data_IF_990427481470
#
_entry.id   IF_990427481470
#
_cell.length_a   1.000
_cell.length_b   1.000
_cell.length_c   1.000
_cell.angle_alpha   90.00
_cell.angle_beta   90.00
_cell.angle_gamma   90.00
#
_symmetry.space_group_name_H-M   'P 1'
#
loop_
_entity.id
_entity.type
_entity.pdbx_description
1 polymer ?
#
# COMPACT_ATOMS: atom_id res chain seq x y z
N UNK A 1 5.83 5.81 13.99
CA UNK A 1 6.67 6.89 14.79
C UNK A 1 6.09 8.16 14.03
N UNK A 2 5.27 9.08 14.26
CA UNK A 2 5.36 10.24 14.39
C UNK A 2 5.17 10.97 16.11
N UNK A 3 6.59 10.90 16.39
CA UNK A 3 7.53 12.09 17.35
C UNK A 3 7.15 13.19 15.90
N UNK A 4 5.90 12.99 16.00
CA UNK A 4 5.83 14.87 15.97
C UNK A 4 6.41 15.22 16.52
N UNK A 5 6.98 16.31 16.94
CA UNK A 5 7.54 17.19 18.30
C UNK A 5 6.71 18.15 18.38
N UNK A 6 6.13 18.51 19.35
CA UNK A 6 4.96 19.40 20.51
C UNK A 6 5.63 20.68 19.25
N UNK A 7 5.13 20.87 18.25
CA UNK A 7 5.64 22.00 17.83
C UNK A 7 5.26 23.34 18.59
N UNK A 8 6.25 24.18 18.83
CA UNK A 8 6.75 25.38 20.12
C UNK A 8 5.03 25.66 20.10
N UNK A 9 5.05 26.32 21.32
CA UNK A 9 3.04 26.84 21.40
C UNK A 9 3.09 28.31 20.36
N UNK A 10 3.81 28.44 19.87
CA UNK A 10 4.36 29.50 18.83
C UNK A 10 3.91 29.16 17.12
N UNK A 11 4.10 28.14 16.69
CA UNK A 11 3.64 27.43 15.47
C UNK A 11 2.06 27.04 15.34
N UNK A 12 1.27 27.07 13.99
CA UNK A 12 0.67 26.93 13.96
C UNK A 12 0.53 25.41 13.85
N UNK A 13 -0.71 24.52 14.41
CA UNK A 13 -0.62 23.10 14.35
C UNK A 13 -0.13 22.60 12.89
N UNK A 14 0.21 21.66 12.67
CA UNK A 14 0.36 21.31 11.31
C UNK A 14 -0.97 20.12 11.08
N UNK A 15 -0.86 20.07 9.57
CA UNK A 15 -2.34 19.74 8.76
C UNK A 15 -1.62 17.99 8.89
N UNK A 16 -1.51 17.15 9.95
CA UNK A 16 -1.39 15.46 9.36
C UNK A 16 -2.50 14.44 8.75
N UNK A 17 -4.13 15.02 8.88
CA UNK A 17 -5.55 14.14 8.20
C UNK A 17 -5.98 15.12 7.88
N UNK A 18 -6.64 14.15 7.73
CA UNK A 18 -7.88 14.64 6.51
C UNK A 18 -9.05 15.71 7.66
N UNK A 19 -9.00 15.03 8.41
CA UNK A 19 -9.53 15.91 9.66
C UNK A 19 -9.10 17.22 10.26
N UNK A 20 -7.90 17.11 10.37
CA UNK A 20 -7.62 18.61 10.60
C UNK A 20 -7.20 19.16 9.77
N UNK A 21 -7.18 18.80 8.38
CA UNK A 21 -7.29 19.89 6.96
C UNK A 21 -8.75 20.73 7.27
N UNK A 22 -9.99 19.84 7.60
CA UNK A 22 -11.06 20.10 7.37
C UNK A 22 -11.77 21.05 8.25
N UNK A 23 -10.90 20.91 9.61
CA UNK A 23 -11.30 21.38 10.82
C UNK A 23 -10.51 22.94 10.82
N UNK A 24 -9.14 23.20 9.97
CA UNK A 24 -8.88 24.06 9.55
C UNK A 24 -9.28 24.92 8.98
N UNK A 25 -9.67 24.38 7.78
CA UNK A 25 -10.72 25.22 6.36
C UNK A 25 -11.70 25.98 7.07
N UNK A 26 -12.37 25.08 7.87
CA UNK A 26 -14.03 25.54 8.26
C UNK A 26 -13.66 26.57 9.34
N UNK A 27 -12.77 26.80 10.16
CA UNK A 27 -12.34 27.70 11.56
C UNK A 27 -11.69 28.87 10.55
N UNK A 28 -11.25 28.99 9.49
CA UNK A 28 -10.35 29.66 8.37
C UNK A 28 -10.26 29.26 7.35
N UNK A 29 -11.56 30.12 6.54
CA UNK A 29 -12.07 29.73 5.04
C UNK A 29 -10.75 30.41 4.36
N UNK A 30 -10.17 29.70 2.64
CA UNK A 30 -9.40 30.52 2.65
C UNK A 30 -10.21 30.91 1.40
N UNK A 31 -9.76 32.00 0.85
CA UNK A 31 -10.36 33.36 0.27
C UNK A 31 -10.22 33.02 -1.51
N UNK A 32 -8.94 31.68 -1.46
CA UNK A 32 -8.50 31.82 -2.69
C UNK A 32 -9.46 30.60 -3.58
N UNK A 33 -10.20 29.96 -2.18
CA UNK A 33 -11.04 28.55 -3.00
C UNK A 33 -12.45 28.93 -3.26
N UNK A 34 -12.88 30.30 -2.55
CA UNK A 34 -14.22 30.86 -2.69
C UNK A 34 -15.17 30.49 -4.22
N UNK A 35 -16.31 30.28 -4.07
CA UNK A 35 -17.20 29.57 -5.51
C UNK A 35 -16.76 28.58 -6.03
N UNK A 36 -15.71 27.40 -5.39
CA UNK A 36 -15.19 26.65 -5.77
C UNK A 36 -15.51 25.37 -5.40
N UNK A 37 -16.11 25.10 -4.54
CA UNK A 37 -17.12 23.77 -3.78
C UNK A 37 -16.84 22.88 -4.82
N UNK A 38 -16.96 22.87 -6.00
CA UNK A 38 -17.05 21.41 -7.02
C UNK A 38 -15.81 21.25 -7.85
N UNK A 39 -14.76 21.77 -7.18
CA UNK A 39 -12.97 21.61 -7.76
C UNK A 39 -13.16 20.26 -7.51
N UNK A 40 -12.00 19.52 -8.73
CA UNK A 40 -11.72 18.35 -8.16
C UNK A 40 -10.44 18.56 -8.52
N UNK A 41 -9.59 17.66 -7.91
CA UNK A 41 -7.86 17.51 -8.08
C UNK A 41 -7.58 17.64 -9.56
N UNK A 42 -8.18 17.14 -10.35
CA UNK A 42 -7.72 17.54 -12.11
C UNK A 42 -7.70 18.75 -12.51
N UNK A 43 -8.78 19.59 -11.76
CA UNK A 43 -9.18 21.12 -12.11
C UNK A 43 -7.71 21.52 -11.57
N UNK A 44 -7.68 21.27 -10.45
CA UNK A 44 -6.59 22.12 -9.36
C UNK A 44 -5.11 21.68 -10.94
N UNK A 45 -4.88 20.34 -10.60
CA UNK A 45 -3.56 20.55 -11.77
C UNK A 45 -3.60 21.02 -13.47
N UNK A 46 -4.83 21.18 -13.71
CA UNK A 46 -5.41 21.98 -15.27
C UNK A 46 -5.23 23.27 -14.75
N UNK A 47 -4.52 23.87 -14.20
CA UNK A 47 -4.51 25.54 -13.64
C UNK A 47 -6.00 26.21 -13.79
N UNK A 48 -7.15 25.47 -13.10
CA UNK A 48 -8.41 26.27 -13.36
C UNK A 48 -8.51 26.67 -11.91
N UNK A 49 -6.93 25.96 -10.66
CA UNK A 49 -7.06 27.16 -9.49
C UNK A 49 -5.80 27.53 -9.93
N UNK A 50 -5.12 29.00 -9.35
CA UNK A 50 -3.95 29.36 -9.67
C UNK A 50 -3.77 31.28 -9.26
N UNK A 51 -2.77 31.57 -8.44
CA UNK A 51 -2.11 32.94 -8.57
C UNK A 51 -3.37 34.19 -9.24
N UNK A 52 -3.18 34.16 -10.45
CA UNK A 52 -3.97 34.96 -11.73
C UNK A 52 -5.93 35.61 -11.21
N UNK A 53 -6.28 34.01 -10.90
CA UNK A 53 -7.70 34.91 -10.15
C UNK A 53 -7.77 35.46 -9.30
N UNK A 54 -7.11 35.23 -8.07
CA UNK A 54 -6.78 36.46 -7.28
C UNK A 54 -6.61 37.55 -7.64
N UNK A 55 -5.93 37.91 -8.53
CA UNK A 55 -5.42 39.23 -9.02
C UNK A 55 -6.24 40.07 -9.78
N UNK A 56 -7.01 38.88 -10.78
CA UNK A 56 -8.45 39.27 -11.72
C UNK A 56 -9.55 39.82 -10.18
N UNK A 57 -9.83 39.10 -9.07
CA UNK A 57 -11.10 39.69 -8.42
C UNK A 57 -10.92 40.65 -7.39
N UNK A 58 -9.14 41.00 -7.03
CA UNK A 58 -9.15 42.06 -6.88
C UNK A 58 -9.12 43.61 -7.32
N UNK A 59 -8.79 43.01 -9.08
CA UNK A 59 -8.93 44.18 -9.69
C UNK A 59 -10.13 44.76 -10.59
N UNK A 60 -10.94 43.66 -10.48
CA UNK A 60 -12.77 43.71 -10.56
C UNK A 60 -13.30 43.94 -9.98
N UNK A 61 -13.06 44.35 -8.72
CA UNK A 61 -14.13 44.54 -7.62
C UNK A 61 -14.06 46.59 -8.12
N UNK A 62 -13.54 46.91 -8.98
CA UNK A 62 -14.09 48.64 -9.34
C UNK A 62 -14.75 48.64 -10.38
N UNK A 63 -15.64 47.58 -11.38
CA UNK A 63 -16.55 47.03 -12.48
C UNK A 63 -17.40 46.19 -12.53
N UNK A 64 -18.20 46.72 -11.69
CA UNK A 64 -19.67 46.11 -11.42
C UNK A 64 -20.39 45.58 -12.69
N UNK A 65 -19.81 45.24 -13.50
CA UNK A 65 -20.83 44.77 -14.90
C UNK A 65 -19.95 43.71 -15.27
N UNK A 66 -18.67 42.89 -15.53
CA UNK A 66 -18.55 41.93 -16.01
C UNK A 66 -19.59 40.79 -15.79
N UNK A 67 -19.73 40.63 -16.70
CA UNK A 67 -20.82 39.36 -16.30
C UNK A 67 -20.08 38.27 -15.83
N UNK A 68 -20.27 37.54 -14.65
CA UNK A 68 -19.77 36.74 -13.99
C UNK A 68 -20.45 35.10 -15.07
N UNK A 69 -19.16 34.49 -15.84
CA UNK A 69 -19.71 33.70 -16.37
C UNK A 69 -19.99 32.81 -15.34
N UNK A 70 -21.32 32.48 -15.08
CA UNK A 70 -21.53 30.75 -14.21
C UNK A 70 -20.72 29.96 -14.31
N UNK A 71 -19.87 29.11 -13.47
CA UNK A 71 -18.94 27.88 -13.61
C UNK A 71 -19.92 27.05 -13.90
N UNK A 72 -20.46 26.65 -15.52
CA UNK A 72 -20.91 25.40 -15.74
C UNK A 72 -20.43 24.44 -14.39
N UNK A 73 -21.06 24.07 -13.81
CA UNK A 73 -21.06 23.11 -13.18
C UNK A 73 -21.26 21.54 -13.70
N UNK A 74 -20.03 21.01 -14.38
CA UNK A 74 -20.03 20.14 -15.39
C UNK A 74 -20.91 18.53 -14.30
N UNK A 75 -21.45 18.32 -15.20
CA UNK A 75 -22.59 17.03 -14.20
C UNK A 75 -21.54 16.09 -14.14
N UNK A 76 -21.55 15.44 -12.50
CA UNK A 76 -21.10 14.63 -11.57
C UNK A 76 -20.60 13.46 -12.72
N UNK A 77 -19.27 12.40 -12.78
CA UNK A 77 -19.32 11.68 -13.12
C UNK A 77 -19.73 10.83 -12.18
N UNK A 78 -20.38 9.18 -12.50
CA UNK A 78 -21.01 8.70 -11.63
C UNK A 78 -20.19 7.74 -10.53
N UNK A 79 -20.33 7.85 -9.09
CA UNK A 79 -20.13 7.00 -8.26
C UNK A 79 -18.37 6.41 -8.67
N UNK A 80 -17.49 6.54 -8.19
CA UNK A 80 -15.74 6.58 -8.47
C UNK A 80 -15.52 5.57 -7.84
N UNK A 81 -14.80 4.34 -7.84
CA UNK A 81 -14.36 3.38 -7.25
C UNK A 81 -13.25 3.89 -6.44
N UNK A 82 -12.79 3.45 -4.92
CA UNK A 82 -11.18 3.65 -4.61
C UNK A 82 -10.17 3.62 -5.34
N UNK A 83 -10.15 2.79 -6.34
CA UNK A 83 -8.67 2.57 -7.21
C UNK A 83 -8.74 3.71 -8.09
N UNK A 84 -9.39 4.92 -8.21
CA UNK A 84 -9.80 5.92 -8.98
C UNK A 84 -8.94 6.60 -8.00
N UNK A 85 -8.79 6.95 -7.11
CA UNK A 85 -7.85 8.28 -5.84
C UNK A 85 -6.42 8.15 -5.94
N UNK A 86 -5.70 6.56 -5.88
CA UNK A 86 -4.42 6.73 -6.27
C UNK A 86 -3.57 7.21 -6.81
N UNK A 87 -2.39 7.73 -7.50
CA UNK A 87 -1.86 8.56 -8.93
C UNK A 87 -1.36 6.78 -9.33
N UNK A 88 -1.93 6.74 -11.11
CA UNK A 88 -2.00 5.61 -11.79
C UNK A 88 -0.64 4.99 -11.65
N UNK A 89 0.45 6.19 -11.46
CA UNK A 89 1.92 5.38 -11.47
C UNK A 89 2.47 4.67 -10.29
N UNK A 90 1.80 4.82 -9.58
CA UNK A 90 1.79 4.25 -7.73
C UNK A 90 0.94 2.71 -7.75
N UNK A 91 -0.24 2.97 -8.59
CA UNK A 91 -0.98 1.73 -8.54
C UNK A 91 -0.53 0.72 -9.72
N UNK A 92 0.18 1.17 -10.96
CA UNK A 92 0.94 0.46 -11.75
C UNK A 92 2.16 -0.41 -11.64
N UNK A 93 2.78 0.47 -10.42
CA UNK A 93 4.21 0.23 -9.85
C UNK A 93 3.89 -0.78 -9.08
N UNK A 94 2.86 -0.98 -7.87
CA UNK A 94 2.57 -1.80 -7.03
C UNK A 94 2.11 -3.02 -7.81
N UNK A 95 1.70 -2.92 -8.88
CA UNK A 95 0.99 -4.29 -9.55
C UNK A 95 2.19 -4.98 -10.58
N UNK A 96 3.23 -3.96 -11.24
CA UNK A 96 4.34 -4.56 -11.35
C UNK A 96 5.78 -4.94 -10.57
N UNK A 97 5.78 -4.41 -9.39
CA UNK A 97 6.21 -5.64 -8.23
C UNK A 97 5.86 -6.50 -7.60
N UNK A 98 4.31 -6.75 -7.39
CA UNK A 98 3.87 -7.90 -6.76
C UNK A 98 3.56 -9.10 -7.64
N UNK A 99 3.36 -9.12 -9.17
CA UNK A 99 2.85 -9.82 -10.16
C UNK A 99 4.34 -10.70 -11.05
N UNK A 100 4.99 -10.11 -11.11
CA UNK A 100 6.27 -10.60 -11.63
C UNK A 100 7.20 -11.35 -10.09
N UNK A 101 6.63 -10.76 -8.31
CA UNK A 101 7.04 -11.79 -7.73
C UNK A 101 6.37 -12.55 -7.23
N UNK A 102 5.39 -12.86 -7.33
CA UNK A 102 4.19 -14.27 -7.24
C UNK A 102 5.01 -15.07 -8.52
N UNK A 103 5.10 -14.80 -9.82
CA UNK A 103 5.55 -15.37 -10.96
C UNK A 103 6.83 -15.70 -10.79
N UNK A 104 7.68 -15.20 -10.40
CA UNK A 104 8.90 -16.32 -9.74
C UNK A 104 8.59 -17.02 -8.97
N UNK A 105 8.01 -16.72 -8.13
CA UNK A 105 7.67 -17.49 -6.88
C UNK A 105 6.58 -19.09 -7.14
N UNK A 106 6.37 -18.76 -8.20
CA UNK A 106 5.78 -19.99 -8.81
C UNK A 106 6.38 -20.75 -9.95
N UNK A 107 7.40 -20.33 -10.43
CA UNK A 107 8.60 -21.19 -11.18
C UNK A 107 9.33 -21.21 -10.59
N UNK A 108 9.75 -20.83 -8.88
CA UNK A 108 10.64 -21.90 -7.85
C UNK A 108 9.38 -23.15 -7.52
N UNK A 109 8.39 -22.80 -7.34
CA UNK A 109 7.32 -23.76 -7.07
C UNK A 109 7.56 -24.76 -7.74
N UNK A 110 7.22 -24.50 -9.26
CA UNK A 110 7.43 -25.72 -10.53
C UNK A 110 9.15 -26.51 -10.28
N UNK A 111 10.19 -25.61 -10.30
CA UNK A 111 11.09 -26.29 -10.21
C UNK A 111 11.59 -26.82 -9.01
N UNK A 112 10.92 -26.76 -7.86
CA UNK A 112 10.68 -27.63 -6.53
C UNK A 112 10.16 -28.94 -6.89
N UNK A 113 8.95 -28.94 -7.41
CA UNK A 113 8.40 -30.15 -8.14
C UNK A 113 8.73 -30.97 -8.86
N UNK A 114 9.41 -30.54 -10.00
CA UNK A 114 10.40 -31.06 -10.95
C UNK A 114 11.45 -31.59 -10.33
N UNK A 115 12.41 -31.47 -9.28
CA UNK A 115 13.50 -31.90 -8.87
C UNK A 115 12.77 -32.98 -7.71
N UNK A 116 12.05 -32.75 -6.65
CA UNK A 116 11.52 -33.81 -5.90
C UNK A 116 10.86 -35.22 -6.27
N UNK A 117 10.34 -34.85 -7.69
CA UNK A 117 9.65 -36.06 -8.46
C UNK A 117 9.88 -36.38 -9.82
N UNK A 118 11.11 -35.78 -10.03
CA UNK A 118 11.63 -35.92 -11.92
C UNK A 118 10.92 -36.13 -12.85
N UNK A 119 9.64 -35.71 -12.77
CA UNK A 119 8.95 -35.65 -14.01
C UNK A 119 8.31 -34.08 -14.00
N UNK A 120 8.02 -33.62 -15.43
CA UNK A 120 7.79 -32.50 -15.42
C UNK A 120 6.40 -32.27 -15.57
N UNK A 121 5.80 -33.19 -15.83
CA UNK A 121 4.01 -33.51 -15.88
C UNK A 121 3.20 -33.42 -14.73
N UNK A 122 3.80 -33.52 -13.82
CA UNK A 122 3.72 -33.91 -12.15
C UNK A 122 3.11 -32.51 -11.68
N UNK A 123 1.57 -32.31 -11.62
CA UNK A 123 0.81 -31.22 -10.84
C UNK A 123 0.85 -31.84 -9.01
N UNK A 124 0.21 -30.64 -8.93
CA UNK A 124 0.40 -30.89 -7.24
C UNK A 124 -0.94 -31.24 -7.29
N UNK A 125 -0.71 -32.23 -6.40
CA UNK A 125 -1.86 -33.79 -6.34
C UNK A 125 -1.53 -33.45 -4.70
N UNK A 126 -2.52 -33.83 -4.30
CA UNK A 126 -3.21 -34.33 -2.75
C UNK A 126 -2.39 -34.90 -1.63
N UNK A 127 -1.90 -36.46 -2.51
CA UNK A 127 -1.16 -36.95 -1.95
C UNK A 127 0.17 -36.30 -1.63
N UNK A 128 1.19 -35.43 -2.75
CA UNK A 128 2.27 -34.91 -2.39
C UNK A 128 2.16 -33.72 -1.26
N UNK A 129 0.96 -33.22 -1.13
CA UNK A 129 0.94 -32.31 -0.22
C UNK A 129 0.76 -32.88 1.09
N UNK A 130 -0.12 -34.12 1.18
CA UNK A 130 0.46 -34.59 2.31
C UNK A 130 1.67 -35.88 2.88
N UNK A 131 2.31 -35.73 1.43
CA UNK A 131 3.64 -36.34 1.68
C UNK A 131 4.85 -34.94 2.38
N UNK A 132 4.57 -33.96 2.08
CA UNK A 132 5.31 -33.09 2.09
C UNK A 132 5.17 -32.46 3.85
N UNK A 133 3.68 -32.78 4.36
CA UNK A 133 3.22 -32.21 5.14
C UNK A 133 3.59 -33.27 6.56
N UNK A 134 3.63 -34.14 6.42
CA UNK A 134 3.75 -35.53 6.77
C UNK A 134 5.33 -35.42 7.62
N UNK A 135 6.02 -34.50 6.67
CA UNK A 135 7.53 -34.40 6.48
C UNK A 135 8.27 -33.41 7.61
N UNK A 136 7.17 -32.87 7.97
CA UNK A 136 7.23 -31.46 8.75
C UNK A 136 7.66 -30.40 8.22
N UNK A 137 7.33 -29.02 8.69
CA UNK A 137 6.95 -28.02 8.29
C UNK A 137 8.95 -27.04 8.32
N UNK A 138 9.81 -27.75 8.77
CA UNK A 138 10.92 -27.53 8.97
C UNK A 138 12.01 -28.00 7.92
N UNK A 139 12.94 -27.36 7.76
CA UNK A 139 13.95 -28.13 6.65
C UNK A 139 15.09 -28.77 7.12
N UNK A 140 14.48 -30.35 7.46
CA UNK A 140 15.40 -31.20 7.94
C UNK A 140 15.50 -32.28 6.63
N UNK A 141 17.23 -32.29 6.78
CA UNK A 141 17.84 -33.51 5.73
C UNK A 141 17.11 -34.11 4.41
N UNK A 142 15.87 -34.38 4.53
CA UNK A 142 15.31 -35.21 3.35
C UNK A 142 14.61 -34.14 2.34
N UNK A 143 14.35 -32.90 2.75
CA UNK A 143 13.21 -32.24 1.84
C UNK A 143 14.26 -31.15 1.59
N UNK A 144 15.59 -30.65 1.21
CA UNK A 144 16.25 -30.09 0.96
C UNK A 144 16.27 -29.88 -1.11
N UNK A 145 15.47 -29.37 -1.73
CA UNK A 145 15.87 -29.45 -2.75
C UNK A 145 16.85 -28.14 -3.15
N UNK A 146 18.28 -28.86 -3.78
CA UNK A 146 19.40 -28.35 -3.62
C UNK A 146 19.90 -27.56 -5.33
N UNK A 147 19.61 -26.37 -5.79
CA UNK A 147 19.83 -26.17 -6.96
C UNK A 147 21.28 -26.16 -7.60
N UNK A 148 21.53 -27.65 -8.74
CA UNK A 148 22.77 -28.22 -9.40
C UNK A 148 24.09 -26.76 -9.25
N UNK A 149 23.56 -25.56 -9.33
CA UNK A 149 24.49 -24.89 -9.92
C UNK A 149 25.60 -24.20 -8.66
N UNK A 150 26.81 -24.67 -8.71
CA UNK A 150 27.91 -23.95 -8.02
C UNK A 150 27.93 -22.75 -8.21
N UNK A 151 27.58 -22.14 -7.01
CA UNK A 151 27.35 -20.23 -7.01
C UNK A 151 28.58 -20.28 -5.69
N UNK A 152 29.58 -19.04 -6.09
CA UNK A 152 30.22 -18.48 -4.87
C UNK A 152 29.07 -18.45 -3.42
N UNK A 153 30.09 -18.78 -2.56
CA UNK A 153 29.36 -18.45 -1.07
C UNK A 153 27.68 -16.78 -0.94
N UNK A 154 28.66 -15.92 -1.34
CA UNK A 154 28.16 -14.47 -1.30
C UNK A 154 26.67 -14.42 -2.59
N UNK A 155 27.00 -15.18 -3.88
CA UNK A 155 26.18 -14.89 -5.03
C UNK A 155 24.77 -15.65 -4.39
N UNK A 156 25.26 -16.80 -3.57
CA UNK A 156 23.72 -17.81 -2.66
C UNK A 156 23.29 -17.20 -1.68
N UNK A 157 23.91 -16.64 -1.08
CA UNK A 157 23.72 -15.83 0.05
C UNK A 157 22.26 -14.17 -0.02
N UNK A 158 23.09 -13.88 -1.19
CA UNK A 158 22.54 -12.40 -1.68
C UNK A 158 20.83 -13.23 -2.52
N UNK A 159 21.10 -14.09 -3.49
CA UNK A 159 20.01 -14.26 -4.09
C UNK A 159 18.89 -14.86 -3.33
N UNK A 160 19.13 -15.55 -2.21
CA UNK A 160 18.01 -16.24 -0.59
C UNK A 160 17.61 -14.51 -0.05
N UNK A 161 18.02 -13.89 -0.55
CA UNK A 161 17.72 -12.60 0.50
C UNK A 161 16.80 -11.72 -0.52
N UNK A 162 17.04 -11.73 -2.22
CA UNK A 162 16.33 -10.71 -3.06
C UNK A 162 14.66 -10.93 -2.40
N UNK A 163 14.24 -12.40 -1.84
CA UNK A 163 12.38 -12.18 -2.03
C UNK A 163 12.13 -11.19 -0.76
N UNK A 164 13.03 -11.26 0.20
CA UNK A 164 12.48 -10.87 1.50
C UNK A 164 12.79 -9.03 0.54
N UNK A 165 13.68 -8.53 0.29
CA UNK A 165 13.39 -6.97 0.08
C UNK A 165 12.48 -6.86 -1.22
N UNK A 166 11.85 -7.62 -1.78
CA UNK A 166 10.98 -7.69 -2.98
C UNK A 166 9.42 -7.81 -1.86
N UNK A 167 9.14 -8.46 -0.67
CA UNK A 167 8.34 -8.23 -0.25
C UNK A 167 7.99 -6.83 0.77
N UNK A 168 9.01 -6.89 1.01
CA UNK A 168 9.22 -5.20 2.12
C UNK A 168 9.37 -4.01 1.13
N UNK A 169 9.34 -4.06 -0.09
CA UNK A 169 8.77 -2.99 -0.94
C UNK A 169 7.30 -3.14 -1.35
N UNK A 170 7.15 -4.61 -1.81
CA UNK A 170 5.15 -4.17 -1.89
C UNK A 170 4.68 -3.77 -0.50
N UNK A 171 5.45 -4.11 0.42
CA UNK A 171 4.59 -3.68 1.94
C UNK A 171 4.27 -2.46 1.76
N UNK A 172 5.45 -1.43 1.70
CA UNK A 172 5.45 0.14 1.47
C UNK A 172 4.48 0.40 0.15
N UNK A 173 4.70 -0.22 -0.82
CA UNK A 173 3.00 -0.23 -1.83
C UNK A 173 1.86 -0.38 -1.44
N UNK A 174 1.86 -1.29 -0.80
CA UNK A 174 0.35 -1.77 -0.04
C UNK A 174 -0.16 -1.05 0.78
N UNK A 175 0.69 -0.56 1.47
CA UNK A 175 0.56 0.53 2.41
C UNK A 175 0.31 2.34 2.17
N UNK A 176 0.76 2.83 1.09
CA UNK A 176 0.98 3.83 0.56
C UNK A 176 -0.60 3.59 -0.25
N UNK A 177 -0.96 2.41 -1.08
CA UNK A 177 -2.26 2.68 -1.83
C UNK A 177 -3.35 2.59 -0.65
N UNK A 178 -3.12 1.75 0.30
CA UNK A 178 -4.30 1.30 1.32
C UNK A 178 -4.73 3.17 2.00
N UNK A 179 -3.70 3.60 2.45
CA UNK A 179 -3.76 5.19 3.09
C UNK A 179 -4.56 6.11 2.45
N UNK A 180 -4.07 6.11 1.16
CA UNK A 180 -5.03 6.82 -0.11
C UNK A 180 -6.18 6.88 -0.39
N UNK A 181 -6.30 5.48 -0.31
CA UNK A 181 -8.04 4.82 -0.24
C UNK A 181 -8.40 5.32 1.00
N UNK A 182 -8.27 5.30 1.74
CA UNK A 182 -8.85 5.04 2.97
C UNK A 182 -8.90 6.18 3.85
N UNK A 183 -8.18 7.62 3.39
CA UNK A 183 -8.32 9.04 3.61
C UNK A 183 -9.26 9.60 2.81
N UNK A 184 -9.51 9.14 1.06
CA UNK A 184 -10.79 9.47 0.51
C UNK A 184 -11.72 9.03 0.96
N UNK A 185 -11.92 7.75 1.27
CA UNK A 185 -13.09 7.02 1.81
C UNK A 185 -13.49 7.51 3.37
N UNK A 186 -12.63 8.47 3.76
CA UNK A 186 -13.04 9.09 5.20
C UNK A 186 -13.89 10.40 4.85
N UNK A 187 -13.27 11.13 3.89
CA UNK A 187 -13.33 12.22 3.56
C UNK A 187 -15.00 11.95 2.91
N UNK A 188 -15.05 11.22 1.90
CA UNK A 188 -16.16 11.07 1.54
C UNK A 188 -17.08 10.47 1.95
N UNK A 189 -17.04 9.99 3.23
CA UNK A 189 -18.03 9.67 4.21
C UNK A 189 -18.80 10.49 5.20
N UNK A 190 -18.09 12.09 5.17
CA UNK A 190 -18.26 12.99 5.70
C UNK A 190 -19.25 14.00 4.65
N UNK A 191 -19.17 14.03 3.86
CA UNK A 191 -20.54 14.24 2.41
C UNK A 191 -22.13 13.29 2.32
N UNK A 192 -22.29 12.55 3.34
CA UNK A 192 -22.63 11.55 3.40
C UNK A 192 -24.11 11.36 4.77
N UNK A 193 -22.87 12.00 5.90
CA UNK A 193 -23.37 11.93 7.47
C UNK A 193 -22.97 12.98 8.30
N UNK A 194 -23.28 13.52 9.01
CA UNK A 194 -22.56 14.13 10.15
C UNK A 194 -21.68 13.03 10.95
N UNK A 195 -20.48 13.18 10.71
CA UNK A 195 -19.56 12.69 11.51
C UNK A 195 -18.63 13.39 12.49
N UNK A 196 -18.08 12.87 13.24
CA UNK A 196 -17.15 13.96 14.06
C UNK A 196 -15.84 13.79 13.44
N UNK A 197 -15.35 14.66 13.19
CA UNK A 197 -13.64 15.11 12.41
C UNK A 197 -12.54 14.06 12.86
N UNK A 198 -11.85 12.93 12.80
CA UNK A 198 -10.45 12.68 13.22
C UNK A 198 -9.69 13.58 13.12
N UNK A 199 -8.92 14.39 14.06
CA UNK A 199 -8.00 15.03 14.03
C UNK A 199 -6.95 14.72 14.85
N UNK A 200 -5.52 15.15 14.53
CA UNK A 200 -4.89 14.91 15.44
C UNK A 200 -4.87 15.41 17.10
N UNK A 201 -5.26 16.78 17.08
CA UNK A 201 -5.41 16.96 18.40
C UNK A 201 -6.50 17.62 18.77
N UNK A 202 -7.54 16.77 19.17
CA UNK A 202 -9.17 17.40 19.34
C UNK A 202 -9.30 18.20 20.42
N UNK A 203 -9.82 19.64 20.24
CA UNK A 203 -9.95 20.43 21.13
C UNK A 203 -11.34 20.04 22.23
N UNK A 204 -10.49 20.24 23.31
CA UNK A 204 -11.37 19.79 24.27
C UNK A 204 -12.76 20.13 24.44
N UNK A 205 -13.61 19.50 24.78
CA UNK A 205 -15.20 19.54 25.24
C UNK A 205 -16.00 19.53 23.29
N UNK A 206 -15.41 19.30 22.56
CA UNK A 206 -15.67 19.03 21.60
C UNK A 206 -16.00 17.49 21.18
N UNK A 207 -16.99 17.03 20.09
CA UNK A 207 -17.29 15.98 19.55
C UNK A 207 -15.77 15.33 18.26
N UNK A 208 -14.74 16.00 18.67
CA UNK A 208 -13.75 15.49 17.77
C UNK A 208 -13.22 14.41 18.58
N UNK A 209 -12.61 13.37 17.81
CA UNK A 209 -11.99 12.46 17.68
C UNK A 209 -10.60 12.39 17.21
N UNK A 210 -9.54 11.94 18.18
CA UNK A 210 -8.15 11.72 18.52
C UNK A 210 -7.70 10.91 16.93
N UNK A 211 -6.80 11.35 16.00
CA UNK A 211 -6.29 9.99 14.93
C UNK A 211 -5.77 9.14 15.67
N UNK A 212 -5.65 8.21 14.67
CA UNK A 212 -4.75 6.59 15.15
C UNK A 212 -2.96 7.01 15.03
N UNK A 213 -2.16 6.53 15.60
CA UNK A 213 -0.91 6.41 15.51
C UNK A 213 -0.66 6.14 14.43
N UNK A 214 -1.38 5.61 13.59
CA UNK A 214 -0.78 4.77 12.12
C UNK A 214 -2.02 5.37 11.67
N UNK A 215 -1.62 6.08 9.76
CA UNK A 215 -2.72 6.71 9.30
C UNK A 215 -3.81 5.66 8.84
N UNK A 216 -3.70 4.29 8.90
CA UNK A 216 -4.50 3.54 8.36
C UNK A 216 -5.18 3.05 10.14
N UNK A 217 -7.03 2.97 10.10
CA UNK A 217 -7.53 2.17 11.00
C UNK A 217 -6.83 0.88 11.41
N UNK A 218 -6.49 0.58 12.95
CA UNK A 218 -5.92 -0.74 13.19
C UNK A 218 -6.98 -2.25 12.87
N UNK A 219 -7.92 -1.79 12.51
CA UNK A 219 -8.57 -2.80 11.63
C UNK A 219 -8.29 -3.72 10.76
N UNK A 220 -7.73 -2.85 9.81
CA UNK A 220 -7.02 -2.95 9.31
C UNK A 220 -5.62 -2.99 8.64
N UNK A 221 -4.64 -2.44 9.56
CA UNK A 221 -3.44 -2.10 9.39
C UNK A 221 -3.13 -3.55 9.86
N UNK A 222 -3.07 -4.24 11.27
CA UNK A 222 -3.01 -5.10 12.65
C UNK A 222 -2.84 -6.54 11.34
N UNK A 223 -4.40 -6.91 10.99
CA UNK A 223 -4.23 -8.42 9.82
C UNK A 223 -3.23 -8.32 9.17
N UNK A 224 -3.23 -7.05 8.13
CA UNK A 224 -2.42 -6.67 6.99
C UNK A 224 -0.90 -7.11 7.71
N UNK A 225 -0.42 -6.38 8.68
CA UNK A 225 0.77 -6.26 8.95
C UNK A 225 1.26 -7.77 9.77
N UNK A 226 0.23 -8.55 10.27
CA UNK A 226 0.76 -9.65 10.53
C UNK A 226 0.44 -10.80 9.53
N UNK A 227 -0.26 -10.96 8.43
CA UNK A 227 0.30 -11.39 6.91
C UNK A 227 0.67 -11.25 6.35
N UNK A 228 2.15 -9.51 6.54
CA UNK A 228 3.10 -9.67 5.68
C UNK A 228 4.33 -10.12 6.51
N UNK A 229 4.31 -10.05 8.23
CA UNK A 229 5.25 -11.29 8.64
C UNK A 229 5.42 -12.09 8.58
N UNK A 230 4.22 -13.02 8.55
CA UNK A 230 3.74 -14.72 8.23
C UNK A 230 4.74 -14.62 6.98
N UNK A 231 4.40 -13.78 5.77
CA UNK A 231 4.84 -13.83 4.63
C UNK A 231 6.84 -14.29 4.58
N UNK A 232 6.89 -13.19 5.19
CA UNK A 232 8.45 -12.75 5.70
C UNK A 232 9.01 -13.78 6.17
N UNK A 233 8.31 -14.47 7.04
CA UNK A 233 8.34 -15.73 7.85
C UNK A 233 8.68 -17.16 6.84
N UNK A 234 7.67 -17.31 6.35
CA UNK A 234 7.00 -18.44 5.29
C UNK A 234 8.59 -18.44 4.21
N UNK A 235 8.73 -17.13 3.59
CA UNK A 235 9.39 -16.85 2.57
C UNK A 235 11.08 -17.06 3.42
N UNK A 236 11.55 -16.77 4.42
CA UNK A 236 12.89 -17.07 5.15
C UNK A 236 12.76 -18.93 4.98
N UNK A 237 11.86 -19.36 5.16
CA UNK A 237 12.01 -21.13 5.06
C UNK A 237 11.84 -21.34 4.48
N UNK A 238 11.51 -20.70 3.28
CA UNK A 238 11.12 -21.08 1.51
C UNK A 238 13.04 -21.35 0.94
N UNK A 239 13.28 -20.50 1.03
CA UNK A 239 14.47 -19.97 0.20
C UNK A 239 15.56 -19.48 1.20
N UNK A 240 16.26 -20.43 1.13
CA UNK A 240 17.49 -20.63 1.95
C UNK A 240 18.82 -20.70 2.01
N UNK A 241 20.01 -20.22 2.17
CA UNK A 241 21.36 -20.56 2.29
C UNK A 241 21.72 -21.62 2.42
N UNK A 242 22.09 -22.78 1.69
CA UNK A 242 23.12 -24.40 1.82
C UNK A 242 24.50 -24.45 2.06
N UNK A 243 25.12 -24.49 2.72
CA UNK A 243 26.72 -25.24 2.54
C UNK A 243 26.62 -26.29 2.87
N UNK A 244 26.97 -27.24 1.76
CA UNK A 244 27.44 -28.92 2.07
C UNK A 244 28.99 -28.89 1.63
N UNK A 245 29.11 -29.39 3.29
CA UNK A 245 31.02 -30.05 3.01
C UNK A 245 31.03 -31.44 3.00
N UNK A 246 31.49 -32.30 2.26
CA UNK A 246 31.57 -33.40 2.33
C UNK A 246 32.93 -33.73 2.91
N UNK A 247 32.42 -35.28 3.48
CA UNK A 247 33.36 -35.72 4.70
C UNK A 247 33.52 -36.90 4.39
N UNK A 248 34.84 -37.31 4.12
CA UNK A 248 35.84 -38.52 3.62
C UNK A 248 35.26 -39.55 4.15
N UNK A 249 35.57 -41.05 4.05
CA UNK A 249 34.84 -41.92 4.56
C UNK A 249 35.99 -42.36 6.33
N UNK A 250 36.39 -41.82 5.96
CA UNK A 250 37.18 -41.39 7.52
C UNK A 250 36.96 -40.49 8.78
N UNK A 251 36.23 -39.67 8.23
CA UNK A 251 35.23 -38.26 9.03
C UNK A 251 35.62 -37.36 9.05
N UNK A 252 36.89 -36.96 7.90
CA UNK A 252 37.50 -36.02 7.68
C UNK A 252 36.67 -34.58 6.87
N UNK A 253 36.61 -33.49 7.01
CA UNK A 253 35.69 -32.92 6.36
C UNK A 253 36.86 -32.21 4.80
N UNK A 254 36.27 -31.99 3.94
CA UNK A 254 37.20 -31.49 2.96
C UNK A 254 36.72 -30.38 2.19
N UNK A 255 37.25 -29.39 2.80
CA UNK A 255 36.50 -27.90 2.64
C UNK A 255 36.95 -27.45 0.90
N UNK A 256 37.71 -27.99 0.09
CA UNK A 256 37.74 -27.52 -0.73
C UNK A 256 37.00 -28.43 -1.67
N UNK A 257 35.87 -29.14 -1.84
CA UNK A 257 34.95 -29.69 -1.95
C UNK A 257 33.39 -29.41 -1.37
N UNK A 258 33.26 -28.13 -0.79
CA UNK A 258 32.49 -27.93 -0.49
C UNK A 258 31.23 -27.03 -1.18
N UNK A 259 30.24 -27.53 -1.43
CA UNK A 259 29.24 -27.17 -2.21
C UNK A 259 28.25 -25.92 -1.64
N UNK A 260 28.59 -24.83 -2.21
CA UNK A 260 27.48 -23.62 -2.46
C UNK A 260 26.22 -23.92 -2.76
N UNK A 261 24.88 -23.80 -2.68
CA UNK A 261 23.63 -24.00 -3.14
C UNK A 261 22.51 -23.75 -2.29
N UNK A 262 21.48 -22.77 -2.88
CA UNK A 262 19.77 -22.48 -2.73
C UNK A 262 19.50 -23.77 -2.17
N UNK A 263 18.99 -24.15 -0.92
CA UNK A 263 17.70 -24.46 -0.72
C UNK A 263 16.72 -24.21 -0.75
N UNK A 264 15.71 -25.30 -1.42
CA UNK A 264 13.96 -24.72 -1.47
C UNK A 264 13.23 -25.85 -0.63
N UNK A 265 12.19 -25.26 0.28
CA UNK A 265 10.93 -26.00 0.70
C UNK A 265 9.84 -25.77 -0.25
N UNK A 266 9.72 -27.11 -1.08
CA UNK A 266 7.80 -26.67 -1.71
C UNK A 266 7.01 -25.86 -0.99
N UNK A 267 6.80 -27.16 0.05
CA UNK A 267 5.58 -26.46 1.07
C UNK A 267 5.70 -24.96 1.48
N UNK A 268 6.39 -24.51 1.76
CA UNK A 268 6.98 -22.81 2.39
C UNK A 268 6.69 -22.51 1.16
N UNK A 269 7.11 -22.65 0.21
CA UNK A 269 6.92 -21.68 -1.08
C UNK A 269 5.98 -21.50 -1.45
N UNK A 270 4.92 -23.12 -1.41
CA UNK A 270 3.54 -22.75 -1.89
C UNK A 270 2.73 -22.29 -1.04
N UNK A 271 3.01 -22.07 0.45
CA UNK A 271 1.98 -21.48 1.72
C UNK A 271 2.23 -19.92 1.16
N UNK A 272 3.37 -19.55 0.64
CA UNK A 272 3.92 -18.25 0.70
C UNK A 272 2.83 -17.56 -0.40
N UNK A 273 2.71 -18.73 -1.58
CA UNK A 273 2.32 -17.91 -2.97
C UNK A 273 0.69 -17.89 -2.53
N UNK A 274 -0.06 -18.70 -1.72
CA UNK A 274 -1.66 -18.72 -1.42
C UNK A 274 -1.43 -17.42 -0.29
N UNK A 275 -0.93 -17.01 0.62
CA UNK A 275 -0.56 -15.84 1.38
C UNK A 275 -0.33 -14.62 0.43
N UNK A 276 0.51 -14.32 -0.26
CA UNK A 276 0.68 -13.32 -1.12
C UNK A 276 -0.18 -13.14 -2.04
N UNK A 277 -0.82 -13.94 -2.40
CA UNK A 277 -1.91 -13.73 -3.48
C UNK A 277 -3.07 -13.74 -2.69
N UNK A 278 -3.67 -14.24 -1.61
CA UNK A 278 -4.68 -13.48 -0.92
C UNK A 278 -4.46 -12.17 -0.35
N UNK A 279 -3.57 -11.25 -0.14
CA UNK A 279 -3.07 -10.42 0.01
C UNK A 279 -3.17 -9.24 -1.15
N UNK A 280 -3.00 -9.55 -2.33
CA UNK A 280 -2.82 -9.00 -3.68
C UNK A 280 -5.01 -9.00 -3.87
N UNK A 281 -5.13 -10.10 -3.42
CA UNK A 281 -6.96 -10.28 -3.78
C UNK A 281 -7.55 -9.34 -3.26
N UNK A 282 -7.12 -9.15 -1.57
CA UNK A 282 -7.46 -8.52 -0.62
C UNK A 282 -7.92 -6.88 -1.32
N UNK A 283 -6.44 -6.29 -1.69
CA UNK A 283 -6.10 -5.42 -2.17
C UNK A 283 -7.28 -4.59 -3.29
N UNK A 284 -7.27 -5.88 -4.28
CA UNK A 284 -8.15 -5.38 -5.71
C UNK A 284 -9.63 -5.20 -5.47
N UNK A 285 -10.27 -6.35 -4.21
CA UNK A 285 -11.48 -6.57 -3.54
C UNK A 285 -11.59 -4.84 -2.86
N UNK A 286 -11.07 -4.29 -2.47
CA UNK A 286 -10.89 -3.17 -1.83
C UNK A 286 -10.92 -2.10 -2.16
N UNK A 287 -10.20 -2.00 -3.60
CA UNK A 287 -9.80 -1.43 -4.25
C UNK A 287 -11.20 -1.07 -5.72
N UNK A 288 -12.01 -1.76 -5.77
CA UNK A 288 -12.96 -2.03 -6.50
C UNK A 288 -14.15 -1.65 -5.95
N UNK A 289 -14.08 -1.21 -4.48
CA UNK A 289 -15.26 -0.72 -3.76
C UNK A 289 -15.77 0.90 -4.34
N UNK A 290 -17.49 1.36 -4.33
CA UNK A 290 -17.96 2.32 -4.93
C UNK A 290 -17.68 3.90 -3.25
N UNK A 291 -17.05 4.75 -3.93
CA UNK A 291 -17.82 5.58 -2.85
C UNK A 291 -19.38 5.67 -2.41
N UNK A 292 -19.78 6.45 -1.38
CA UNK A 292 -21.16 6.66 -1.30
C UNK A 292 -21.52 8.09 -1.74
N UNK A 293 -20.66 8.81 -1.22
CA UNK A 293 -21.60 10.25 -1.81
C UNK A 293 -20.63 10.43 -3.12
N UNK A 294 -21.32 11.90 -3.80
CA UNK A 294 -21.15 12.50 -4.96
C UNK A 294 -19.94 13.96 -4.55
N UNK A 295 -19.76 13.44 -3.75
CA UNK A 295 -18.48 15.22 -3.23
C UNK A 295 -17.18 14.47 -4.23
N UNK A 296 -17.03 15.79 -4.63
CA UNK A 296 -15.54 15.70 -5.58
C UNK A 296 -14.63 15.37 -4.90
N UNK A 297 -13.68 14.01 -5.05
CA UNK A 297 -12.41 13.39 -4.90
C UNK A 297 -11.42 14.28 -4.39
N UNK A 298 -11.67 14.93 -3.46
CA UNK A 298 -9.82 15.89 -2.38
C UNK A 298 -8.98 14.85 -2.68
N UNK A 299 -8.83 13.31 -2.62
CA UNK A 299 -7.90 12.46 -2.48
C UNK A 299 -6.62 13.64 -1.65
N UNK A 300 -5.85 13.87 -1.92
CA UNK A 300 -4.71 14.47 -0.95
C UNK A 300 -4.43 16.06 -1.02
N UNK A 301 -5.22 16.77 -2.14
CA UNK A 301 -5.05 18.14 -2.25
C UNK A 301 -6.26 18.76 -1.08
N UNK A 302 -5.28 20.03 -0.76
CA UNK A 302 -5.51 20.65 0.51
C UNK A 302 -6.61 21.82 -0.39
N UNK A 303 -6.26 22.46 -1.32
CA UNK A 303 -7.29 23.38 -2.24
C UNK A 303 -8.43 22.51 -2.54
N UNK A 304 -9.14 21.67 -3.03
CA UNK A 304 -9.99 20.44 -2.96
C UNK A 304 -10.74 20.85 -1.68
N UNK A 305 -9.84 20.52 -0.57
CA UNK A 305 -10.46 20.56 1.07
C UNK A 305 -10.82 21.48 1.09
N UNK A 306 -10.26 22.68 1.09
CA UNK A 306 -10.89 24.09 1.29
C UNK A 306 -11.48 24.34 1.22
N UNK A 307 -12.05 24.16 -1.01
CA UNK A 307 -12.93 24.84 -1.78
C UNK A 307 -14.33 24.21 -1.30
N UNK A 308 -14.33 22.71 -0.57
CA UNK A 308 -15.43 22.14 -0.15
C UNK A 308 -15.88 22.81 1.21
N UNK A 309 -15.11 23.29 2.09
CA UNK A 309 -15.29 23.79 3.42
C UNK A 309 -15.82 24.87 3.43
N UNK A 310 -15.88 25.67 2.21
CA UNK A 310 -17.04 27.12 2.42
C UNK A 310 -18.24 27.09 2.86
N UNK A 311 -19.04 27.94 3.58
CA UNK A 311 -20.36 27.70 4.06
C UNK A 311 -21.25 28.28 2.73
N UNK A 312 -22.22 27.63 2.96
CA UNK A 312 -23.06 28.50 1.62
C UNK A 312 -23.67 29.68 2.22
N UNK A 313 -24.10 30.57 1.34
CA UNK A 313 -24.34 32.04 1.60
C UNK A 313 -25.63 31.48 1.76
N UNK A 314 -26.57 32.07 2.28
CA UNK A 314 -28.36 31.75 3.24
C UNK A 314 -28.75 33.19 2.27
#
# INVERSE_FOLDING_TARGET
>A
MFWAARVSRFRSAPILTVGDAVASFVTNPDLTTTDMCWITKRDVHHQAWGPSRVAQNSSERLDSNSLIKPVEYRKLMPRKRLINVPDRKILVAVFFLCLPTIGSGAALFQMSIYTSTGDDNKSLTVDLLHQWANKGLVPFKKNIVTSSLPKRMLDSVVVANIPQLLITMSYYGYNNLMTTMLAAAEYDSYGVSSKSLRVTWPEKDSQQKSTYWLSIPYQYAVPILVLYVVLHWLVSQSTFYVLRIPYTPQGEAVWSDSISSLGLSPLLIFCALLIGSFIICLLILLSLKRFKSNMPLAGSCSAVISAACHPPEI
#
